data_IF_355895663990
#
_entry.id   IF_355895663990
#
_cell.length_a   1.000
_cell.length_b   1.000
_cell.length_c   1.000
_cell.angle_alpha   90.00
_cell.angle_beta   90.00
_cell.angle_gamma   90.00
#
_symmetry.space_group_name_H-M   'P 1'
#
loop_
_entity.id
_entity.type
_entity.pdbx_description
1 polymer ?
#
# COMPACT_ATOMS: atom_id res chain seq x y z
N UNK A 1 4.26 -23.45 11.90
CA UNK A 1 3.87 -22.40 10.27
C UNK A 1 3.77 -21.13 10.89
N UNK A 2 4.59 -19.96 10.30
CA UNK A 2 4.46 -18.52 10.77
C UNK A 2 2.81 -17.84 10.39
N UNK A 3 2.21 -16.87 11.07
CA UNK A 3 1.16 -16.41 9.98
C UNK A 3 1.46 -15.98 9.07
N UNK A 4 2.29 -15.24 8.72
CA UNK A 4 3.19 -14.78 7.34
C UNK A 4 2.69 -15.43 6.47
N UNK A 5 2.93 -16.90 6.34
CA UNK A 5 2.44 -18.22 5.53
C UNK A 5 1.49 -18.56 5.25
N UNK A 6 0.29 -18.03 6.33
CA UNK A 6 -1.22 -18.27 5.92
C UNK A 6 -1.81 -17.17 5.17
N UNK A 7 -1.07 -15.95 5.32
CA UNK A 7 -1.30 -14.50 4.52
C UNK A 7 -1.29 -14.54 3.45
N UNK A 8 0.04 -15.41 2.81
CA UNK A 8 0.15 -15.26 1.67
C UNK A 8 -0.56 -16.29 0.67
N UNK A 9 -1.13 -17.26 0.67
CA UNK A 9 -2.80 -17.88 0.08
C UNK A 9 -3.36 -16.74 0.10
N UNK A 10 -3.76 -16.09 0.87
CA UNK A 10 -5.06 -15.24 0.80
C UNK A 10 -4.58 -14.06 -0.43
N UNK A 11 -3.31 -13.50 0.13
CA UNK A 11 -3.31 -12.41 -1.34
C UNK A 11 -3.11 -13.65 -2.75
N UNK A 12 -2.91 -13.86 -2.87
CA UNK A 12 -2.32 -14.24 -4.07
C UNK A 12 -3.63 -14.75 -4.80
N UNK A 13 -4.60 -15.20 -3.73
CA UNK A 13 -6.16 -15.36 -3.98
C UNK A 13 -7.01 -14.07 -4.39
N UNK A 14 -7.17 -13.56 -3.71
CA UNK A 14 -7.72 -12.41 -3.78
C UNK A 14 -6.77 -11.44 -5.09
N UNK A 15 -5.93 -11.47 -5.35
CA UNK A 15 -5.22 -10.83 -6.50
C UNK A 15 -5.94 -11.80 -7.61
N UNK A 16 -5.53 -13.03 -7.56
CA UNK A 16 -6.42 -13.49 -8.71
C UNK A 16 -8.06 -13.59 -9.12
N UNK A 17 -8.71 -13.55 -8.05
CA UNK A 17 -9.85 -12.71 -7.71
C UNK A 17 -10.15 -11.17 -8.78
N UNK A 18 -9.26 -10.63 -8.39
CA UNK A 18 -9.27 -8.98 -8.71
C UNK A 18 -9.18 -8.79 -10.06
N UNK A 19 -7.97 -9.83 -10.59
CA UNK A 19 -7.62 -10.03 -12.41
C UNK A 19 -8.60 -10.76 -12.82
N UNK A 20 -9.50 -11.83 -12.58
CA UNK A 20 -11.04 -11.94 -13.13
C UNK A 20 -12.19 -11.10 -12.79
N UNK A 21 -12.29 -9.73 -12.15
CA UNK A 21 -13.14 -8.48 -11.57
C UNK A 21 -13.72 -9.65 -10.81
N UNK A 22 -13.58 -10.36 -9.95
CA UNK A 22 -14.70 -11.11 -9.06
C UNK A 22 -14.99 -10.79 -8.26
N UNK A 23 -15.36 -9.39 -8.13
CA UNK A 23 -14.67 -8.34 -6.96
C UNK A 23 -15.65 -8.57 -5.65
N UNK A 24 -17.18 -9.42 -5.63
CA UNK A 24 -17.95 -9.61 -4.60
C UNK A 24 -16.90 -10.77 -3.55
N UNK A 25 -16.36 -11.52 -4.10
CA UNK A 25 -16.11 -13.18 -4.15
C UNK A 25 -14.24 -12.39 -3.09
N UNK A 26 -14.18 -12.00 -3.59
CA UNK A 26 -12.49 -10.89 -3.37
C UNK A 26 -12.85 -10.01 -1.98
N UNK A 27 -13.84 -9.47 -2.36
CA UNK A 27 -14.23 -8.51 -0.66
C UNK A 27 -15.10 -9.62 0.46
N UNK A 28 -15.44 -10.62 0.19
CA UNK A 28 -15.92 -11.99 0.86
C UNK A 28 -14.74 -12.13 1.48
N UNK A 29 -13.45 -12.16 0.97
CA UNK A 29 -12.45 -13.41 1.38
C UNK A 29 -11.37 -12.57 2.19
N UNK A 30 -11.67 -11.20 2.13
CA UNK A 30 -11.00 -10.43 2.75
C UNK A 30 -12.07 -9.84 3.80
N UNK A 31 -12.83 -9.40 3.94
CA UNK A 31 -13.74 -9.36 5.05
C UNK A 31 -14.02 -10.29 6.00
N UNK A 32 -13.41 -12.01 5.89
CA UNK A 32 -13.49 -12.79 6.57
C UNK A 32 -11.58 -12.83 7.30
N UNK A 33 -10.77 -12.39 6.34
CA UNK A 33 -9.52 -12.23 7.33
C UNK A 33 -9.69 -11.00 7.91
N UNK A 34 -10.34 -9.75 7.78
CA UNK A 34 -10.05 -8.80 8.80
C UNK A 34 -10.82 -9.30 9.92
N UNK A 35 -11.85 -10.45 10.28
CA UNK A 35 -13.20 -10.37 10.81
C UNK A 35 -12.06 -12.09 11.94
N UNK A 36 -11.04 -12.85 11.31
CA UNK A 36 -9.89 -13.38 11.73
C UNK A 36 -9.24 -12.40 12.50
N UNK A 37 -8.33 -11.86 11.95
CA UNK A 37 -7.41 -10.78 12.48
C UNK A 37 -7.50 -9.23 12.03
N UNK A 38 -8.72 -9.19 13.51
CA UNK A 38 -8.69 -7.47 13.13
C UNK A 38 -8.00 -6.07 13.30
N UNK A 39 -6.28 -6.77 14.04
CA UNK A 39 -5.27 -5.91 14.29
C UNK A 39 -4.41 -6.14 12.99
N UNK A 40 -4.96 -6.73 11.92
CA UNK A 40 -3.67 -6.86 11.47
C UNK A 40 -4.11 -6.00 9.79
N UNK A 41 -2.80 -5.55 9.54
CA UNK A 41 -3.18 -3.83 8.49
C UNK A 41 -3.33 -5.11 7.15
N UNK A 42 -2.77 -5.76 6.69
CA UNK A 42 -3.12 -6.60 5.22
C UNK A 42 -4.56 -6.75 4.52
N UNK A 43 -5.43 -7.29 5.28
CA UNK A 43 -7.08 -7.27 5.10
C UNK A 43 -7.41 -5.80 4.77
N UNK A 44 -6.88 -5.11 5.63
CA UNK A 44 -7.34 -3.26 5.01
C UNK A 44 -6.61 -3.07 3.65
N UNK A 45 -5.51 -3.51 3.89
CA UNK A 45 -4.97 -3.29 2.31
C UNK A 45 -5.69 -3.86 0.80
N UNK A 46 -6.03 -4.81 0.91
CA UNK A 46 -6.91 -5.82 0.40
C UNK A 46 -8.03 -5.35 0.16
N UNK A 47 -8.86 -4.96 0.79
CA UNK A 47 -9.73 -4.32 0.98
C UNK A 47 -9.95 -2.78 0.01
N UNK A 48 -8.97 -2.01 0.16
CA UNK A 48 -8.47 -1.01 -0.22
C UNK A 48 -8.20 -1.38 -1.86
N UNK A 49 -7.31 -2.13 -2.41
CA UNK A 49 -7.28 -2.59 -3.56
C UNK A 49 -8.03 -3.31 -4.22
N UNK A 50 -9.26 -3.87 -3.37
CA UNK A 50 -10.18 -4.22 -4.57
C UNK A 50 -11.46 -2.93 -4.65
N UNK A 51 -11.34 -1.98 -3.46
CA UNK A 51 -12.17 -1.09 -4.26
C UNK A 51 -11.70 -0.28 -5.16
N UNK A 52 -10.32 0.42 -5.05
CA UNK A 52 -9.99 0.90 -6.02
C UNK A 52 -9.98 0.66 -7.57
N UNK A 53 -10.15 -0.93 -7.49
CA UNK A 53 -10.34 -1.64 -8.83
C UNK A 53 -11.65 -2.07 -9.26
N UNK A 54 -12.88 -1.39 -7.86
CA UNK A 54 -13.66 -1.39 -8.51
C UNK A 54 -14.85 0.45 -8.48
N UNK A 55 -13.29 1.40 -8.71
CA UNK A 55 -13.44 2.65 -9.12
C UNK A 55 -14.21 3.53 -7.84
N UNK A 56 -14.32 2.97 -6.61
CA UNK A 56 -14.27 3.28 -5.77
C UNK A 56 -12.86 3.68 -4.76
N UNK A 57 -12.29 4.60 -5.24
CA UNK A 57 -11.33 5.60 -4.40
C UNK A 57 -11.81 5.68 -3.28
N UNK A 58 -12.85 6.96 -2.84
CA UNK A 58 -13.02 6.83 -1.49
C UNK A 58 -12.87 6.16 -0.33
N UNK A 59 -13.65 4.74 -1.17
CA UNK A 59 -13.36 3.34 0.25
C UNK A 59 -11.82 2.82 0.17
N UNK A 60 -11.58 2.88 -0.91
CA UNK A 60 -10.29 1.87 -1.05
C UNK A 60 -9.21 3.49 0.27
N UNK A 61 -9.07 4.59 -0.08
CA UNK A 61 -8.32 5.48 0.71
C UNK A 61 -8.47 5.24 2.58
N UNK A 62 -9.96 5.18 2.61
CA UNK A 62 -10.22 4.78 4.15
C UNK A 62 -9.66 3.70 4.60
N UNK A 63 -9.62 2.47 3.63
CA UNK A 63 -9.25 1.50 3.87
C UNK A 63 -7.67 1.25 4.02
N UNK A 64 -6.92 2.19 3.18
CA UNK A 64 -5.12 2.20 3.27
C UNK A 64 -4.85 3.29 4.54
N UNK A 65 -6.10 3.66 4.41
CA UNK A 65 -5.56 4.84 6.16
C UNK A 65 -5.84 3.83 7.47
N UNK A 66 -6.99 2.96 7.21
CA UNK A 66 -7.26 2.12 8.51
C UNK A 66 -6.12 1.09 8.86
N UNK A 67 -5.27 0.44 7.47
CA UNK A 67 -4.22 -0.41 7.64
C UNK A 67 -3.03 0.82 7.85
N UNK A 68 -3.20 1.66 7.66
CA UNK A 68 -1.44 2.27 8.38
C UNK A 68 -2.43 2.73 9.83
N UNK A 69 -3.09 2.87 9.92
CA UNK A 69 -3.30 3.23 11.99
C UNK A 69 -3.15 2.43 12.49
N UNK A 70 -3.21 0.98 11.73
CA UNK A 70 -3.35 -0.49 12.43
C UNK A 70 -1.47 -0.71 12.55
N UNK A 71 -1.11 -0.41 11.93
CA UNK A 71 0.19 -0.67 11.73
C UNK A 71 1.41 0.05 10.94
N UNK A 72 1.65 1.37 11.58
CA UNK A 72 2.36 2.67 10.72
C UNK A 72 3.67 1.66 9.64
N UNK A 73 4.12 0.50 9.82
CA UNK A 73 5.33 0.30 9.53
C UNK A 73 4.81 -1.04 8.28
N UNK A 74 3.57 -0.53 8.41
CA UNK A 74 3.11 -1.77 6.61
C UNK A 74 3.37 -1.30 5.72
N UNK A 75 4.38 -1.13 4.64
CA UNK A 75 4.59 -0.62 3.81
C UNK A 75 4.20 -0.92 2.84
N UNK A 76 3.28 -1.58 2.56
CA UNK A 76 2.32 -1.84 1.40
C UNK A 76 1.00 -0.90 1.50
N UNK A 77 0.36 -0.75 2.28
CA UNK A 77 -0.69 0.07 2.74
C UNK A 77 -0.19 1.55 2.05
N UNK A 78 0.69 2.17 2.98
CA UNK A 78 1.68 3.65 2.82
C UNK A 78 2.15 3.85 1.74
N UNK A 79 2.34 2.74 0.49
CA UNK A 79 2.96 2.90 -1.06
C UNK A 79 1.38 3.07 -1.72
N UNK A 80 0.57 2.39 -1.52
CA UNK A 80 -0.60 2.40 -1.55
C UNK A 80 -1.73 4.01 -1.66
N UNK A 81 -1.41 4.09 -1.01
CA UNK A 81 -2.06 5.57 -0.07
C UNK A 81 -0.75 7.12 -0.64
N UNK A 82 -0.13 6.58 -1.06
CA UNK A 82 0.67 7.30 -1.98
C UNK A 82 0.19 7.58 -3.27
N UNK A 83 0.51 6.10 -3.78
CA UNK A 83 0.34 6.50 -5.07
C UNK A 83 -1.01 6.28 -5.63
N UNK A 84 -2.13 6.00 -5.27
CA UNK A 84 -3.45 6.49 -5.57
C UNK A 84 -3.75 7.66 -5.03
N UNK A 85 -3.40 8.22 -3.87
CA UNK A 85 -3.47 9.54 -3.31
C UNK A 85 -2.79 10.80 -4.22
N UNK A 86 -2.17 10.65 -5.36
CA UNK A 86 -1.40 11.58 -5.67
C UNK A 86 -1.45 11.71 -7.35
N UNK A 87 -1.70 13.20 -7.68
CA UNK A 87 -2.29 13.22 -9.22
C UNK A 87 -0.92 12.85 -10.44
N UNK A 88 -0.77 11.51 -10.57
CA UNK A 88 -0.08 11.53 -11.59
C UNK A 88 0.23 11.23 -13.10
N UNK A 89 -0.96 11.25 -13.14
CA UNK A 89 -1.45 11.25 -14.92
C UNK A 89 -1.66 9.08 -15.36
N UNK A 90 -0.51 9.01 -14.49
CA UNK A 90 -0.55 7.53 -14.80
C UNK A 90 -1.43 6.20 -14.00
N UNK A 91 -2.09 5.25 -14.81
CA UNK A 91 -2.70 4.19 -14.12
C UNK A 91 -1.48 3.64 -12.54
N UNK A 92 -1.52 3.88 -11.37
CA UNK A 92 -0.97 3.43 -10.30
C UNK A 92 -1.21 1.61 -10.29
N UNK A 93 0.23 0.89 -10.11
CA UNK A 93 0.19 -0.59 -9.87
C UNK A 93 -0.14 -0.79 -8.29
N UNK A 94 -1.13 -1.48 -7.52
CA UNK A 94 -1.57 -1.80 -6.52
C UNK A 94 -1.04 -2.49 -6.18
N UNK A 95 0.49 -2.20 -4.30
CA UNK A 95 1.05 -3.45 -3.48
C UNK A 95 0.34 -4.11 -2.35
N UNK A 96 0.40 -5.43 -3.35
CA UNK A 96 0.04 -6.34 -2.13
C UNK A 96 0.39 -7.09 -0.97
N UNK A 97 1.32 -6.96 -1.06
CA UNK A 97 2.34 -7.35 0.16
C UNK A 97 3.92 -6.58 -0.01
N UNK A 98 4.81 -6.93 0.96
CA UNK A 98 5.72 -6.54 1.57
C UNK A 98 6.53 -6.67 0.52
N UNK A 99 6.48 -8.28 -0.24
CA UNK A 99 7.63 -8.48 -1.09
C UNK A 99 7.43 -7.48 -3.04
N UNK A 100 6.59 -6.99 -2.78
CA UNK A 100 5.84 -6.28 -3.93
C UNK A 100 6.48 -4.58 -3.53
N UNK A 101 7.05 -4.35 -2.42
CA UNK A 101 7.45 -3.08 -2.47
C UNK A 101 8.70 -2.92 -2.79
N UNK A 102 9.29 -2.40 -3.48
CA UNK A 102 10.18 -2.16 -4.25
C UNK A 102 11.35 -2.23 -3.06
N UNK A 103 12.23 -2.62 -3.09
CA UNK A 103 13.87 -2.15 -1.82
C UNK A 103 13.91 -0.72 -2.85
N UNK A 104 14.13 -0.02 -1.53
CA UNK A 104 14.46 1.51 -1.97
C UNK A 104 16.10 0.94 -2.61
N UNK A 105 16.27 1.56 -3.56
CA UNK A 105 17.50 0.79 -4.22
C UNK A 105 18.14 2.74 -3.67
N UNK A 106 19.61 2.01 -3.15
CA UNK A 106 20.57 3.08 -3.24
C UNK A 106 20.30 4.67 -3.67
N UNK A 107 19.95 4.44 -5.05
CA UNK A 107 19.81 5.36 -6.23
C UNK A 107 18.16 6.55 -5.84
N UNK A 108 17.42 5.66 -4.78
CA UNK A 108 15.91 6.49 -4.54
C UNK A 108 16.15 7.44 -3.59
N UNK A 109 17.42 6.92 -2.60
CA UNK A 109 17.60 7.25 -1.11
C UNK A 109 18.31 8.51 -1.74
N UNK A 110 19.05 9.02 -2.16
CA UNK A 110 19.75 9.60 -2.49
C UNK A 110 19.42 10.73 -3.36
N UNK A 111 18.15 10.98 -3.84
CA UNK A 111 17.45 12.12 -4.67
C UNK A 111 17.21 13.61 -4.09
N UNK A 112 16.91 13.32 -2.64
CA UNK A 112 17.34 14.74 -2.18
C UNK A 112 17.74 14.37 -0.95
N UNK A 113 18.68 15.89 -0.06
CA UNK A 113 18.65 15.88 1.09
C UNK A 113 18.00 17.46 1.11
N UNK A 114 18.35 17.69 3.22
CA UNK A 114 18.27 19.10 3.00
C UNK A 114 19.16 19.80 3.55
N UNK A 115 19.51 20.89 3.13
CA UNK A 115 20.29 21.50 3.95
C UNK A 115 20.40 22.89 4.40
N UNK A 116 20.44 23.32 5.54
CA UNK A 116 19.71 24.77 6.26
C UNK A 116 20.69 25.55 5.86
N UNK A 117 20.45 27.02 5.38
CA UNK A 117 21.18 28.18 5.48
C UNK A 117 21.60 29.09 6.21
N UNK A 118 22.53 29.95 6.49
CA UNK A 118 22.61 30.57 7.33
C UNK A 118 21.20 31.25 8.39
N UNK A 119 20.38 31.29 7.53
CA UNK A 119 18.72 31.89 8.59
C UNK A 119 18.17 30.45 8.54
N UNK A 120 18.53 29.67 8.71
CA UNK A 120 17.85 28.31 8.99
C UNK A 120 16.64 27.75 7.86
N UNK A 121 16.78 28.98 7.15
CA UNK A 121 15.91 27.88 6.26
C UNK A 121 16.22 26.89 4.99
N UNK A 122 15.54 25.32 4.99
CA UNK A 122 15.63 24.51 4.41
C UNK A 122 16.10 24.40 3.30
N UNK A 123 16.68 24.19 2.45
CA UNK A 123 16.37 23.84 1.05
C UNK A 123 16.75 22.31 0.75
N UNK A 124 16.15 22.07 -0.38
CA UNK A 124 15.82 20.64 -1.09
C UNK A 124 17.08 20.71 -1.62
N UNK A 125 18.10 20.30 -1.85
CA UNK A 125 19.35 19.50 -2.83
C UNK A 125 18.94 18.59 -3.19
N UNK A 126 18.95 18.23 -4.44
CA UNK A 126 19.06 16.83 -5.35
C UNK A 126 20.21 16.90 -5.53
N UNK A 127 20.54 15.36 -5.31
CA UNK A 127 22.44 14.90 -5.29
C UNK A 127 22.26 14.21 -6.56
N UNK A 128 23.50 14.88 -7.61
CA UNK A 128 23.16 14.25 -9.32
C UNK A 128 24.72 13.38 -8.78
N UNK A 129 24.63 12.42 -9.76
CA UNK A 129 26.07 11.47 -10.00
C UNK A 129 26.04 11.78 -11.32
#
# INVERSE_FOLDING_TARGET
>A
MSEQNAMQPLTAHIRALVAQRHFSEAEDEAAQAMAAAPHDAQPHNLMGIIAESRNDHVQAMKHFRAAWALNPTYRPARINMERYGSFSGQMPRPVYDETECAPCPAESRRAYRIEYDAKGIGHVIREER
#
